data_IF_801014057329
#
_entry.id   IF_801014057329
#
_cell.length_a   1.000
_cell.length_b   1.000
_cell.length_c   1.000
_cell.angle_alpha   90.00
_cell.angle_beta   90.00
_cell.angle_gamma   90.00
#
_symmetry.space_group_name_H-M   'P 1'
#
loop_
_entity.id
_entity.type
_entity.pdbx_description
1 polymer ?
#
# COMPACT_ATOMS: atom_id res chain seq x y z
N UNK A 1 -11.45 1.91 37.40
CA UNK A 1 -10.94 3.47 36.72
C UNK A 1 -10.17 3.10 35.42
N UNK A 2 -9.27 2.50 35.10
CA UNK A 2 -8.23 2.36 34.07
C UNK A 2 -9.07 1.64 32.74
N UNK A 3 -10.31 0.97 32.62
CA UNK A 3 -11.28 0.20 31.61
C UNK A 3 -11.80 0.86 31.07
N UNK A 4 -12.15 2.08 31.39
CA UNK A 4 -13.25 3.08 30.74
C UNK A 4 -12.95 3.79 30.16
N UNK A 5 -11.43 3.88 30.04
CA UNK A 5 -10.02 5.10 29.19
C UNK A 5 -10.37 4.61 27.64
N UNK A 6 -9.98 3.26 28.25
CA UNK A 6 -9.56 2.04 26.72
C UNK A 6 -10.62 1.90 26.12
N UNK A 7 -11.99 1.45 26.48
CA UNK A 7 -13.33 1.25 25.68
C UNK A 7 -13.74 2.70 25.40
N UNK A 8 -13.58 3.74 25.52
CA UNK A 8 -13.76 4.68 25.15
C UNK A 8 -12.79 5.09 24.05
N UNK A 9 -11.65 5.36 23.87
CA UNK A 9 -10.39 5.66 23.23
C UNK A 9 -10.65 4.20 22.09
N UNK A 10 -11.44 3.56 22.21
CA UNK A 10 -11.52 2.12 20.94
C UNK A 10 -13.23 2.42 20.64
N UNK A 11 -14.09 2.91 21.07
CA UNK A 11 -15.34 3.44 20.69
C UNK A 11 -15.10 5.07 19.70
N UNK A 12 -13.87 5.75 20.23
CA UNK A 12 -13.94 6.91 19.41
C UNK A 12 -13.43 6.68 18.11
N UNK A 13 -12.20 5.77 18.37
CA UNK A 13 -11.61 4.91 16.94
C UNK A 13 -12.13 4.30 16.09
N UNK A 14 -12.95 3.63 16.46
CA UNK A 14 -13.96 3.07 15.83
C UNK A 14 -14.96 3.80 14.97
N UNK A 15 -15.50 5.09 15.84
CA UNK A 15 -16.29 6.24 15.58
C UNK A 15 -15.93 7.15 14.91
N UNK A 16 -14.26 7.15 14.64
CA UNK A 16 -13.71 7.56 13.50
C UNK A 16 -13.44 6.97 12.39
N UNK A 17 -13.18 6.13 12.26
CA UNK A 17 -12.96 5.15 11.28
C UNK A 17 -14.45 4.72 11.01
N UNK A 18 -15.59 4.54 11.46
CA UNK A 18 -16.89 4.44 10.25
C UNK A 18 -17.59 5.96 10.04
N UNK A 19 -17.12 7.33 10.59
CA UNK A 19 -17.54 8.76 10.18
C UNK A 19 -16.54 8.81 8.80
N UNK A 20 -15.74 8.21 9.29
CA UNK A 20 -14.45 8.62 8.07
C UNK A 20 -14.98 7.65 6.60
N UNK A 21 -15.61 6.49 6.99
CA UNK A 21 -15.93 5.77 5.62
C UNK A 21 -17.70 6.38 5.64
N UNK A 22 -17.80 6.89 6.45
CA UNK A 22 -18.70 7.83 5.81
C UNK A 22 -18.68 9.13 4.97
N UNK A 23 -17.80 9.58 5.76
CA UNK A 23 -17.74 10.78 5.10
C UNK A 23 -16.74 10.96 3.34
N UNK A 24 -16.32 9.92 2.98
CA UNK A 24 -15.89 9.26 2.02
C UNK A 24 -17.15 8.70 1.07
N UNK A 25 -18.35 9.18 1.26
CA UNK A 25 -19.25 8.97 0.12
C UNK A 25 -18.54 9.38 -1.11
N UNK A 26 -17.40 8.69 -1.80
CA UNK A 26 -17.06 8.97 -3.11
C UNK A 26 -17.97 10.17 -4.14
N UNK A 27 -17.24 11.29 -4.08
CA UNK A 27 -18.06 12.19 -5.00
C UNK A 27 -18.26 10.99 -6.41
N UNK A 28 -18.97 11.30 -6.79
CA UNK A 28 -19.54 10.52 -7.77
C UNK A 28 -18.94 10.26 -9.07
N UNK A 29 -18.03 10.65 -9.65
CA UNK A 29 -17.09 10.80 -10.57
C UNK A 29 -15.25 9.86 -10.40
N UNK A 30 -15.61 8.60 -10.41
CA UNK A 30 -14.25 8.07 -10.28
C UNK A 30 -13.96 7.78 -8.49
N UNK A 31 -13.55 6.42 -8.75
CA UNK A 31 -12.71 6.11 -7.14
C UNK A 31 -11.51 6.34 -6.65
N UNK A 32 -11.16 7.83 -7.07
CA UNK A 32 -10.01 8.47 -7.11
C UNK A 32 -9.90 9.05 -5.40
N UNK A 33 -8.88 8.71 -4.57
CA UNK A 33 -8.69 8.99 -3.31
C UNK A 33 -7.22 10.15 -2.91
N UNK A 34 -6.32 10.04 -4.31
CA UNK A 34 -5.02 10.98 -4.25
C UNK A 34 -4.84 11.33 -5.49
N UNK A 35 -4.38 12.73 -6.26
CA UNK A 35 -3.87 12.85 -7.21
C UNK A 35 -2.62 13.31 -6.96
N UNK A 36 -1.32 13.56 -7.88
CA UNK A 36 -0.25 14.07 -7.89
C UNK A 36 0.04 14.44 -9.61
N UNK A 37 1.04 14.97 -9.73
CA UNK A 37 1.71 15.49 -11.07
C UNK A 37 1.22 14.47 -12.29
N UNK A 38 1.97 13.39 -12.02
CA UNK A 38 1.93 12.12 -13.48
C UNK A 38 0.82 11.08 -12.71
N UNK A 39 0.36 10.85 -11.68
CA UNK A 39 -0.73 9.73 -11.31
C UNK A 39 -1.40 10.27 -10.44
N UNK A 40 -2.33 9.18 -10.15
CA UNK A 40 -3.56 9.17 -9.17
C UNK A 40 -3.48 7.84 -9.04
N UNK A 41 -3.86 7.91 -7.52
CA UNK A 41 -4.22 6.78 -6.60
C UNK A 41 -6.10 6.00 -6.83
N UNK A 42 -6.30 5.06 -6.78
CA UNK A 42 -7.82 4.96 -6.77
C UNK A 42 -8.06 3.74 -6.86
N UNK A 43 -9.49 3.32 -6.28
CA UNK A 43 -9.87 2.13 -5.28
C UNK A 43 -10.12 0.84 -6.18
N UNK A 44 -9.47 -0.10 -5.97
CA UNK A 44 -9.48 -1.39 -6.92
C UNK A 44 -11.44 -1.66 -7.17
N UNK A 45 -12.03 -1.76 -8.04
CA UNK A 45 -13.11 -2.63 -8.81
C UNK A 45 -12.80 -3.56 -9.09
N UNK A 46 -14.36 -3.92 -9.70
CA UNK A 46 -14.51 -5.23 -10.54
C UNK A 46 -14.07 -4.87 -11.86
N UNK A 47 -14.89 -3.53 -11.81
CA UNK A 47 -14.58 -3.42 -13.47
C UNK A 47 -12.77 -2.90 -13.95
N UNK A 48 -12.26 -3.11 -12.85
CA UNK A 48 -10.88 -2.64 -13.04
C UNK A 48 -9.87 -4.06 -13.36
N UNK A 49 -10.71 -4.88 -13.54
CA UNK A 49 -10.18 -6.35 -13.22
C UNK A 49 -9.16 -6.78 -14.99
N UNK A 50 -10.18 -6.08 -15.68
CA UNK A 50 -8.87 -6.52 -17.10
C UNK A 50 -7.98 -5.90 -17.13
N UNK A 51 -7.90 -4.73 -16.65
CA UNK A 51 -6.51 -3.78 -16.91
C UNK A 51 -5.27 -4.34 -15.61
N UNK A 52 -5.79 -4.64 -14.49
CA UNK A 52 -5.06 -5.46 -13.80
C UNK A 52 -4.69 -6.91 -14.31
N UNK A 53 -5.42 -7.28 -14.54
CA UNK A 53 -5.07 -9.22 -15.36
C UNK A 53 -4.04 -8.68 -16.33
N UNK A 54 -4.26 -7.76 -17.18
CA UNK A 54 -3.21 -7.26 -18.36
C UNK A 54 -1.75 -7.20 -17.78
N UNK A 55 -1.36 -6.18 -17.04
CA UNK A 55 -0.70 -6.03 -15.88
C UNK A 55 0.16 -7.00 -15.23
N UNK A 56 -0.50 -7.99 -14.58
CA UNK A 56 -0.15 -9.04 -13.86
C UNK A 56 0.41 -9.84 -14.74
N UNK A 57 -0.43 -10.60 -15.65
CA UNK A 57 0.05 -11.53 -16.37
C UNK A 57 1.35 -11.38 -17.43
N UNK A 58 1.39 -9.84 -17.98
CA UNK A 58 2.83 -9.34 -18.42
C UNK A 58 3.60 -9.19 -17.54
N UNK A 59 3.93 -8.77 -16.42
CA UNK A 59 4.53 -8.75 -15.52
C UNK A 59 5.16 -9.90 -14.55
N UNK A 60 4.84 -11.16 -14.74
CA UNK A 60 4.76 -12.31 -14.46
C UNK A 60 6.49 -12.25 -14.33
N UNK A 61 7.77 -12.43 -15.03
CA UNK A 61 8.61 -12.79 -14.53
C UNK A 61 9.88 -11.32 -13.99
N UNK A 62 8.91 -10.33 -14.10
CA UNK A 62 9.51 -9.32 -13.39
C UNK A 62 9.08 -9.09 -11.61
N UNK A 63 7.55 -9.67 -11.22
CA UNK A 63 6.98 -9.73 -10.11
C UNK A 63 7.84 -11.34 -9.13
N UNK A 64 8.22 -11.80 -9.62
CA UNK A 64 8.71 -12.77 -9.20
C UNK A 64 10.48 -13.21 -9.55
N UNK A 65 11.00 -13.26 -7.89
CA UNK A 65 10.64 -14.11 -7.02
C UNK A 65 9.46 -13.14 -5.79
N UNK A 66 9.47 -11.88 -6.08
CA UNK A 66 9.03 -10.85 -4.79
C UNK A 66 8.06 -11.05 -4.51
N UNK A 67 6.73 -10.97 -5.69
CA UNK A 67 5.05 -10.77 -5.11
C UNK A 67 4.63 -12.04 -6.31
N UNK A 68 3.58 -12.10 -5.54
CA UNK A 68 2.73 -13.07 -6.32
C UNK A 68 1.02 -12.32 -6.76
N UNK A 69 1.14 -11.64 -7.25
CA UNK A 69 -0.02 -11.21 -7.54
C UNK A 69 -1.32 -12.06 -8.23
N UNK A 70 -2.52 -11.44 -8.24
CA UNK A 70 -3.80 -12.38 -8.62
C UNK A 70 -3.68 -12.32 -10.52
N UNK A 71 -3.63 -13.58 -11.10
CA UNK A 71 -3.31 -13.87 -12.41
C UNK A 71 -4.71 -14.46 -13.15
N UNK A 72 -5.98 -14.88 -12.66
CA UNK A 72 -6.97 -14.83 -12.60
C UNK A 72 -8.00 -13.96 -12.11
N UNK A 73 -9.06 -14.08 -13.08
CA UNK A 73 -10.27 -13.25 -13.04
C UNK A 73 -10.64 -13.87 -11.27
N UNK A 74 -10.84 -15.35 -11.56
CA UNK A 74 -10.89 -15.83 -9.92
C UNK A 74 -9.97 -15.42 -8.84
N UNK A 75 -8.76 -15.64 -9.02
CA UNK A 75 -7.61 -14.98 -8.19
C UNK A 75 -8.36 -13.04 -7.51
N UNK A 76 -8.28 -12.56 -9.02
CA UNK A 76 -8.84 -11.25 -8.67
C UNK A 76 -10.04 -10.75 -7.65
N UNK A 77 -10.93 -11.29 -7.83
CA UNK A 77 -11.95 -11.41 -6.93
C UNK A 77 -11.96 -11.93 -5.95
N UNK A 78 -10.76 -12.67 -5.45
CA UNK A 78 -10.56 -13.40 -4.15
C UNK A 78 -9.73 -12.08 -3.16
N UNK A 79 -8.81 -11.24 -4.47
CA UNK A 79 -8.31 -10.15 -3.95
C UNK A 79 -9.15 -9.27 -3.49
N UNK A 80 -10.06 -8.45 -3.91
CA UNK A 80 -11.43 -7.59 -3.78
C UNK A 80 -12.44 -8.03 -2.53
N UNK A 81 -12.43 -9.81 -2.26
CA UNK A 81 -12.90 -10.19 -1.44
C UNK A 81 -12.08 -10.16 -0.06
N UNK A 82 -10.82 -10.13 0.15
CA UNK A 82 -10.07 -9.27 1.03
C UNK A 82 -9.99 -7.76 1.48
N UNK A 83 -10.20 -6.99 -0.12
CA UNK A 83 -10.68 -5.43 0.89
C UNK A 83 -11.24 -5.00 1.26
N UNK A 84 -12.91 -6.08 1.27
CA UNK A 84 -14.10 -6.02 1.28
C UNK A 84 -14.68 -6.32 2.76
N UNK A 85 -13.74 -7.56 3.36
CA UNK A 85 -13.26 -8.04 4.76
C UNK A 85 -12.35 -7.08 5.75
N UNK A 86 -11.94 -6.10 4.61
CA UNK A 86 -10.84 -5.13 5.77
C UNK A 86 -9.88 -5.86 6.46
N UNK A 87 -9.47 -6.98 5.70
CA UNK A 87 -7.75 -7.45 6.04
C UNK A 87 -6.76 -6.68 4.73
N UNK A 88 -7.21 -6.16 3.65
CA UNK A 88 -5.99 -5.10 3.00
C UNK A 88 -6.64 -4.02 2.57
N UNK A 89 -6.16 -3.27 2.31
CA UNK A 89 -6.50 -1.66 1.82
C UNK A 89 -6.00 -1.87 0.64
N UNK A 90 -6.63 -2.13 -0.88
CA UNK A 90 -5.67 -1.82 -1.72
C UNK A 90 -5.89 -0.72 -2.92
N UNK A 91 -4.73 -0.05 -3.26
CA UNK A 91 -4.97 1.20 -4.36
C UNK A 91 -4.07 1.03 -5.62
N UNK A 92 -4.65 1.48 -6.44
CA UNK A 92 -4.24 1.27 -7.77
C UNK A 92 -3.93 2.74 -8.39
N UNK A 93 -2.74 2.79 -9.09
CA UNK A 93 -1.51 3.66 -9.54
C UNK A 93 -2.08 3.89 -11.11
N UNK A 94 -2.83 4.75 -11.30
CA UNK A 94 -3.05 5.56 -12.60
C UNK A 94 -2.33 6.49 -13.21
N UNK A 95 -1.85 6.79 -14.50
CA UNK A 95 -1.15 7.88 -15.45
C UNK A 95 -2.09 8.83 -16.05
N UNK A 96 -1.82 9.81 -15.33
CA UNK A 96 -2.93 10.83 -15.49
C UNK A 96 -3.01 11.41 -17.22
N UNK A 97 -1.93 11.13 -17.48
CA UNK A 97 -2.26 11.50 -19.08
C UNK A 97 -3.40 10.12 -19.63
N UNK A 98 -3.27 9.50 -19.64
CA UNK A 98 -4.21 8.55 -20.29
C UNK A 98 -5.31 7.20 -19.52
N UNK A 99 -4.92 7.03 -17.96
CA UNK A 99 -5.68 6.67 -17.40
C UNK A 99 -4.98 5.43 -17.13
N UNK A 100 -3.79 4.83 -18.05
CA UNK A 100 -3.55 3.48 -18.34
C UNK A 100 -3.21 3.01 -16.28
N UNK A 101 -3.70 1.77 -16.12
CA UNK A 101 -2.85 1.18 -15.06
C UNK A 101 -1.73 0.98 -15.10
N UNK A 102 -0.81 1.19 -13.82
CA UNK A 102 0.37 1.57 -13.76
C UNK A 102 0.96 0.18 -12.89
N UNK A 103 0.05 -0.07 -11.83
CA UNK A 103 0.44 0.03 -10.37
C UNK A 103 -0.66 -0.29 -9.51
N UNK A 104 -0.29 -1.18 -8.43
CA UNK A 104 -0.69 -1.78 -7.36
C UNK A 104 -0.31 -1.44 -5.91
N UNK A 105 -0.70 -0.83 -5.17
CA UNK A 105 -0.20 -0.46 -3.46
C UNK A 105 -1.22 -1.42 -2.63
N UNK A 106 -1.13 -2.27 -1.72
CA UNK A 106 -1.35 -2.56 -0.46
C UNK A 106 -1.17 -1.83 0.83
N UNK A 107 -1.91 -1.43 1.74
CA UNK A 107 -1.72 -1.87 3.15
C UNK A 107 -2.76 -2.44 3.29
N UNK A 108 -1.94 -3.44 4.76
CA UNK A 108 -1.51 -5.13 5.54
C UNK A 108 -1.31 -4.83 6.42
N UNK A 109 -1.80 -5.63 7.32
CA UNK A 109 -1.35 -5.74 8.76
C UNK A 109 -2.02 -4.61 10.01
N UNK A 110 -2.83 -3.91 9.34
CA UNK A 110 -3.39 -2.55 10.06
C UNK A 110 -3.72 -2.80 11.55
N UNK A 111 -2.77 -2.07 12.52
CA UNK A 111 -3.05 -2.22 13.49
C UNK A 111 -2.98 -0.91 14.47
N UNK A 112 -4.22 -0.45 14.58
CA UNK A 112 -4.23 0.42 15.58
C UNK A 112 -4.39 0.23 17.45
N UNK A 113 -4.58 1.29 18.29
CA UNK A 113 -4.18 1.45 19.42
C UNK A 113 -2.63 1.52 19.65
N UNK A 114 -2.18 1.65 20.54
CA UNK A 114 -0.33 1.33 20.73
C UNK A 114 0.10 1.90 19.48
N UNK A 115 0.03 0.44 18.58
CA UNK A 115 0.48 0.29 17.42
C UNK A 115 0.43 1.66 16.27
N UNK A 116 -0.81 1.99 16.09
CA UNK A 116 -0.96 3.29 14.95
C UNK A 116 -0.23 2.65 13.75
N UNK A 117 0.53 1.53 13.04
CA UNK A 117 1.22 0.99 12.20
C UNK A 117 0.08 0.02 11.13
N UNK A 118 1.04 -0.12 10.01
CA UNK A 118 0.83 -1.12 9.19
C UNK A 118 1.77 -1.51 8.03
N UNK A 119 1.53 -2.56 7.25
CA UNK A 119 2.76 -2.95 6.13
C UNK A 119 2.10 -2.49 4.99
N UNK A 120 3.13 -2.37 4.03
CA UNK A 120 2.96 -2.18 2.59
C UNK A 120 3.15 -3.46 1.86
N UNK A 121 2.40 -4.24 0.52
CA UNK A 121 3.10 -4.00 -0.80
C UNK A 121 2.99 -3.63 -1.67
N UNK A 122 4.10 -3.21 -2.55
CA UNK A 122 3.48 -3.01 -3.96
C UNK A 122 4.52 -3.57 -5.33
N UNK A 123 3.96 -3.50 -6.05
CA UNK A 123 4.13 -3.57 -7.63
C UNK A 123 3.21 -2.48 -8.93
N UNK A 124 4.37 -2.85 -9.93
CA UNK A 124 4.22 -2.27 -11.14
C UNK A 124 4.31 -2.90 -12.29
N UNK A 125 3.60 -2.45 -13.39
CA UNK A 125 3.99 -3.01 -14.67
C UNK A 125 5.23 -3.21 -15.03
N UNK A 126 5.80 -3.65 -15.77
CA UNK A 126 7.09 -3.86 -16.12
C UNK A 126 7.81 -2.82 -16.61
N UNK A 127 6.96 -2.24 -17.92
CA UNK A 127 7.62 -1.07 -18.69
C UNK A 127 7.61 0.13 -18.49
N UNK A 128 6.98 0.25 -17.48
CA UNK A 128 6.55 1.75 -16.03
C UNK A 128 7.84 1.50 -15.08
N UNK A 129 8.65 0.47 -14.68
CA UNK A 129 9.75 0.83 -14.16
C UNK A 129 10.50 1.47 -14.34
N UNK A 130 11.30 2.33 -12.58
CA UNK A 130 12.45 2.90 -13.25
C UNK A 130 11.88 4.26 -13.72
N UNK A 131 10.48 4.20 -13.89
CA UNK A 131 10.41 5.95 -14.37
C UNK A 131 9.60 6.87 -13.45
N UNK A 132 10.11 6.22 -12.02
CA UNK A 132 9.05 7.05 -11.10
C UNK A 132 7.88 7.14 -10.45
N UNK A 133 6.91 6.35 -11.17
CA UNK A 133 5.41 6.31 -10.89
C UNK A 133 5.48 5.48 -9.85
N UNK A 134 5.94 4.14 -9.53
CA UNK A 134 5.69 3.81 -7.97
C UNK A 134 6.31 4.79 -6.88
N UNK A 135 7.39 5.72 -7.07
CA UNK A 135 7.63 6.48 -6.16
C UNK A 135 6.36 8.12 -5.98
N UNK A 136 6.33 8.40 -7.32
CA UNK A 136 5.22 9.22 -7.03
C UNK A 136 3.85 9.02 -6.02
N UNK A 137 3.41 7.39 -6.62
CA UNK A 137 1.93 6.93 -5.66
C UNK A 137 2.58 6.57 -4.56
N UNK A 138 4.00 5.91 -4.00
CA UNK A 138 3.89 5.62 -2.52
C UNK A 138 3.97 7.17 -1.75
N UNK A 139 4.24 8.11 -2.39
CA UNK A 139 4.53 9.11 -1.57
C UNK A 139 2.61 9.89 -0.99
N UNK A 140 1.93 9.53 -2.41
CA UNK A 140 0.76 9.84 -2.64
C UNK A 140 0.07 9.29 -1.43
N UNK A 141 0.15 7.83 -1.51
CA UNK A 141 -0.47 6.98 -0.01
C UNK A 141 0.37 6.88 1.00
N UNK A 142 1.66 7.10 1.10
CA UNK A 142 2.30 7.93 2.46
C UNK A 142 1.66 9.00 3.22
N UNK A 143 1.59 10.29 2.13
CA UNK A 143 0.50 11.68 2.83
C UNK A 143 -0.73 10.43 3.37
N UNK A 144 -1.87 10.21 2.71
CA UNK A 144 -3.18 9.41 2.79
C UNK A 144 -2.71 8.87 4.31
N UNK A 145 -1.92 8.42 4.51
CA UNK A 145 -1.34 7.14 5.47
C UNK A 145 -1.23 7.62 6.79
N UNK A 146 -0.53 8.66 6.77
CA UNK A 146 0.08 9.55 7.86
C UNK A 146 -0.61 10.73 8.53
N UNK A 147 -1.21 11.17 7.37
CA UNK A 147 -1.99 12.42 7.94
C UNK A 147 -3.31 12.18 7.80
N UNK A 148 -4.45 10.93 7.04
CA UNK A 148 -5.74 10.69 7.10
C UNK A 148 -6.08 9.24 7.57
N UNK A 149 -5.12 8.47 7.53
CA UNK A 149 -5.42 7.21 8.07
C UNK A 149 -4.78 7.16 9.91
N UNK A 150 -3.79 8.56 10.57
CA UNK A 150 -3.44 8.31 11.50
C UNK A 150 -2.50 7.63 11.87
N UNK A 151 -1.56 6.89 10.65
CA UNK A 151 -0.73 5.92 11.02
C UNK A 151 0.37 6.68 11.76
N UNK A 152 1.38 6.67 12.65
CA UNK A 152 2.47 6.85 13.10
C UNK A 152 3.74 6.12 12.56
N UNK A 153 3.77 4.97 11.82
CA UNK A 153 4.16 4.06 11.57
C UNK A 153 3.89 3.41 10.28
N UNK A 154 4.94 3.27 9.38
CA UNK A 154 4.60 2.66 8.40
C UNK A 154 5.78 1.37 7.93
N UNK A 155 5.64 0.24 7.68
CA UNK A 155 6.62 -0.93 7.42
C UNK A 155 6.55 -1.36 5.93
N UNK A 156 7.75 -1.78 5.39
CA UNK A 156 7.79 -2.53 4.44
C UNK A 156 8.97 -3.68 4.74
N UNK A 157 8.28 -4.79 4.25
CA UNK A 157 9.27 -6.07 4.32
C UNK A 157 9.96 -6.54 2.53
N UNK A 158 11.82 -6.51 2.52
CA UNK A 158 12.45 -6.50 1.47
C UNK A 158 12.78 -7.61 1.73
N UNK A 159 12.82 -8.76 0.62
CA UNK A 159 14.26 -9.61 -0.05
C UNK A 159 15.02 -8.89 -0.10
N UNK A 160 15.99 -9.44 0.64
CA UNK A 160 17.22 -8.47 0.40
C UNK A 160 18.20 -8.61 -1.05
N UNK A 161 17.41 -9.41 -2.27
CA UNK A 161 17.98 -9.58 -3.44
C UNK A 161 17.08 -8.56 -4.39
N UNK A 162 16.23 -8.11 -3.91
CA UNK A 162 15.20 -6.61 -4.55
C UNK A 162 15.95 -5.58 -4.76
N UNK A 163 16.66 -4.84 -5.00
CA UNK A 163 17.38 -3.91 -5.20
C UNK A 163 16.47 -2.47 -5.10
N UNK A 164 15.62 -3.34 -6.15
CA UNK A 164 14.77 -2.04 -6.60
C UNK A 164 13.39 -1.58 -5.84
N UNK A 165 13.24 -2.24 -4.62
CA UNK A 165 12.24 -2.46 -3.81
C UNK A 165 13.31 -1.31 -3.23
N UNK A 166 14.26 -1.55 -2.13
CA UNK A 166 15.16 -0.84 -1.52
C UNK A 166 15.16 0.09 -1.74
N UNK A 167 15.66 0.65 -3.08
CA UNK A 167 16.36 1.58 -3.82
C UNK A 167 15.31 2.99 -3.49
N UNK A 168 13.35 2.01 -4.06
CA UNK A 168 12.68 2.55 -4.05
C UNK A 168 12.05 3.42 -2.22
N UNK A 169 12.06 2.46 -1.36
CA UNK A 169 12.06 2.87 -0.16
C UNK A 169 13.04 4.03 0.75
N UNK A 170 14.04 3.70 0.03
CA UNK A 170 15.14 4.58 0.98
C UNK A 170 14.94 6.03 0.36
N UNK A 171 14.06 6.27 -1.20
CA UNK A 171 13.93 7.38 -1.65
C UNK A 171 12.91 8.22 -1.36
N UNK A 172 11.79 6.97 -0.49
CA UNK A 172 10.97 7.40 0.46
C UNK A 172 11.07 7.53 1.84
N UNK A 173 12.54 7.88 1.93
CA UNK A 173 12.83 7.59 3.77
C UNK A 173 12.09 7.10 4.44
N UNK A 174 12.39 5.65 4.22
CA UNK A 174 12.26 4.63 4.86
C UNK A 174 13.94 4.15 5.47
N UNK A 175 13.90 3.66 6.54
CA UNK A 175 15.15 3.07 7.45
C UNK A 175 15.11 1.94 7.44
N UNK A 176 16.05 1.06 7.51
CA UNK A 176 16.60 -0.63 7.47
C UNK A 176 16.86 -0.62 9.39
N UNK A 177 15.82 -1.41 9.71
CA UNK A 177 15.88 -1.83 11.13
C UNK A 177 16.41 -3.26 11.54
N UNK A 178 16.37 -3.84 10.61
CA UNK A 178 16.97 -5.21 10.63
C UNK A 178 16.96 -6.13 9.18
N UNK A 179 16.87 -7.23 9.64
CA UNK A 179 16.47 -8.91 8.86
C UNK A 179 15.73 -9.49 9.62
N UNK A 180 14.95 -10.70 9.21
CA UNK A 180 14.27 -11.72 9.69
C UNK A 180 14.49 -12.80 8.54
N UNK A 181 15.38 -13.66 9.02
CA UNK A 181 15.02 -15.12 8.57
C UNK A 181 14.17 -15.73 8.74
N UNK A 182 13.81 -16.43 7.04
CA UNK A 182 12.82 -17.25 6.91
C UNK A 182 11.24 -16.03 7.51
N UNK A 183 11.01 -15.32 7.09
CA UNK A 183 10.11 -14.05 7.43
C UNK A 183 8.52 -14.35 7.09
N UNK A 184 8.48 -14.40 5.79
CA UNK A 184 7.36 -14.57 4.67
C UNK A 184 7.43 -15.87 3.77
N UNK A 185 6.48 -16.37 3.85
CA UNK A 185 6.04 -17.97 3.14
C UNK A 185 5.49 -17.62 1.38
N UNK A 186 6.67 -17.59 0.26
CA UNK A 186 6.15 -16.71 -0.65
C UNK A 186 6.57 -18.23 -1.94
N UNK A 187 5.25 -18.73 -2.62
CA UNK A 187 5.58 -19.66 -3.63
C UNK A 187 5.99 -21.13 -3.09
N UNK A 188 5.41 -21.48 -1.71
CA UNK A 188 5.63 -22.61 -1.29
C UNK A 188 7.08 -22.48 -0.46
N UNK A 189 8.14 -21.36 -0.29
CA UNK A 189 9.27 -21.19 0.64
C UNK A 189 9.57 -20.06 1.28
N UNK A 190 9.93 -20.63 2.63
CA UNK A 190 9.92 -19.02 3.17
C UNK A 190 11.24 -18.52 2.58
N UNK A 191 10.74 -16.91 2.76
CA UNK A 191 12.02 -16.12 2.39
C UNK A 191 12.40 -14.96 3.63
N UNK A 192 13.66 -15.00 3.61
CA UNK A 192 14.27 -13.96 4.45
C UNK A 192 13.70 -12.42 3.38
N UNK A 193 14.20 -11.76 4.68
CA UNK A 193 13.11 -10.43 4.43
C UNK A 193 14.11 -9.24 5.23
N UNK A 194 14.61 -8.03 5.04
CA UNK A 194 14.70 -6.87 5.08
C UNK A 194 13.91 -6.37 5.62
N UNK A 195 13.81 -5.57 7.17
CA UNK A 195 12.54 -5.39 7.62
C UNK A 195 12.91 -3.07 7.75
N UNK A 196 12.44 -2.43 6.80
CA UNK A 196 12.25 -1.17 6.28
C UNK A 196 11.23 -0.66 7.09
N UNK A 197 11.03 0.71 7.69
CA UNK A 197 10.22 1.62 8.60
C UNK A 197 10.03 2.87 8.33
N UNK A 198 9.25 3.65 7.56
CA UNK A 198 9.03 5.23 7.85
C UNK A 198 7.72 5.49 9.25
N UNK A 199 8.78 6.10 9.71
CA UNK A 199 7.91 7.13 11.01
C UNK A 199 7.03 8.43 10.54
N UNK A 200 5.89 9.33 11.09
CA UNK A 200 5.73 10.20 10.92
C UNK A 200 6.07 11.78 11.02
N UNK A 201 7.04 11.41 12.03
CA UNK A 201 7.65 12.64 12.15
C UNK A 201 9.10 12.94 11.42
N UNK A 202 9.95 11.58 10.78
CA UNK A 202 10.67 11.46 10.13
C UNK A 202 10.04 11.94 8.41
N UNK A 203 9.03 11.63 8.48
CA UNK A 203 8.16 11.80 6.99
C UNK A 203 8.03 13.36 6.22
N UNK A 204 7.58 13.67 7.73
CA UNK A 204 7.45 15.16 7.64
C UNK A 204 8.11 16.31 7.27
N UNK A 205 9.42 15.82 7.93
CA UNK A 205 10.74 16.87 7.67
C UNK A 205 11.17 16.65 6.26
N UNK A 206 11.31 15.20 5.92
CA UNK A 206 11.27 15.04 4.34
C UNK A 206 10.51 16.27 3.12
N UNK A 207 9.56 15.71 3.45
CA UNK A 207 8.57 16.77 2.86
C UNK A 207 8.87 18.41 2.65
N UNK A 208 9.39 18.66 4.08
CA UNK A 208 9.77 20.03 3.66
C UNK A 208 10.63 20.60 3.04
N UNK A 209 11.70 19.61 2.90
CA UNK A 209 13.22 19.91 1.90
C UNK A 209 12.74 19.40 0.60
N UNK A 210 11.39 19.02 -0.12
CA UNK A 210 11.25 19.00 -1.55
C UNK A 210 10.49 19.97 -2.14
#
# INVERSE_FOLDING_TARGET
MKTLFVESILRLELRLIKNFLKKYKIVKKKNIVACGDRVHLFLPTLDSAKDYLILTNKSIDFHQPWIFPAKTIKEYKFYLSRIRKGYTKGFFISRNSDNQLLGVININDIRYGAYCSCTLGYYLDKDFCKKGYMLEGLVLLMNLAFDTLFFNRIEVNIQPGNISSKSLVKKCGFQLEGFSSKFLKLDSEWRDHERWAAVKDSWKSIQHLR
#
